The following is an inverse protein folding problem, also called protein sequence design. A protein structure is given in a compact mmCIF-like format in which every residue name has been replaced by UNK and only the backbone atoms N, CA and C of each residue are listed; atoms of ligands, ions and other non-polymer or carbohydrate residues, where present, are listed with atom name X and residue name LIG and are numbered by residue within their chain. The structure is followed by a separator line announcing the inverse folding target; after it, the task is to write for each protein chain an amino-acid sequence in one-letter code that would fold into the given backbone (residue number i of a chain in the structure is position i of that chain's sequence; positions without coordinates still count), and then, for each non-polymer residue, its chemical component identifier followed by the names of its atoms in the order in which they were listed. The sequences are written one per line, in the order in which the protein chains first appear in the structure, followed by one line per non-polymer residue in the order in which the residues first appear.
data_IF_985491391698
#
_entry.id   IF_985491391698
#
_cell.length_a   1.000
_cell.length_b   1.000
_cell.length_c   1.000
_cell.angle_alpha   90.00
_cell.angle_beta   90.00
_cell.angle_gamma   90.00
#
_symmetry.space_group_name_H-M   'P 1'
#
loop_
_entity.id
_entity.type
_entity.pdbx_description
1 polymer ?
#
# COMPACT_ATOMS: atom_id res chain seq x y z
N UNK A 1 -2.53 1.35 9.92
CA UNK A 1 -1.64 2.38 9.97
C UNK A 1 -0.24 1.10 10.47
N UNK A 2 0.80 1.86 9.72
CA UNK A 2 2.03 0.98 9.85
C UNK A 2 3.40 2.02 10.23
N UNK A 3 3.70 1.80 11.24
CA UNK A 3 5.18 2.49 12.21
C UNK A 3 5.96 1.01 11.57
N UNK A 4 7.02 1.91 10.76
CA UNK A 4 7.89 1.28 10.16
C UNK A 4 9.27 2.06 10.91
N UNK A 5 10.33 1.23 11.20
CA UNK A 5 11.45 2.03 11.78
C UNK A 5 12.57 1.62 10.74
N UNK A 6 13.02 2.86 10.08
CA UNK A 6 14.27 3.13 9.59
C UNK A 6 15.78 3.38 9.71
N UNK A 7 16.55 2.68 9.12
CA UNK A 7 17.90 2.88 9.97
C UNK A 7 18.62 3.70 8.77
N UNK A 8 18.93 5.06 8.94
CA UNK A 8 19.84 5.15 7.56
C UNK A 8 20.85 6.20 8.55
N UNK A 9 21.91 6.91 7.42
CA UNK A 9 23.13 7.77 7.78
C UNK A 9 22.64 9.01 7.30
N UNK A 10 23.00 10.20 8.32
CA UNK A 10 22.05 11.20 8.10
C UNK A 10 23.85 11.83 7.64
N UNK A 11 23.68 12.90 6.97
CA UNK A 11 24.53 14.36 6.35
C UNK A 11 26.25 14.31 7.39
N UNK A 12 25.68 14.15 8.50
CA UNK A 12 26.68 14.11 9.38
C UNK A 12 28.04 12.98 9.60
N UNK A 13 27.41 11.74 8.83
CA UNK A 13 27.86 10.50 9.43
C UNK A 13 27.54 9.71 10.30
N UNK A 14 26.48 10.20 10.84
CA UNK A 14 26.23 9.28 12.02
C UNK A 14 25.00 8.35 11.70
N UNK A 15 24.86 7.37 12.08
CA UNK A 15 23.76 6.41 12.01
C UNK A 15 22.53 6.81 13.19
N UNK A 16 21.21 6.78 11.85
CA UNK A 16 19.93 7.42 13.05
C UNK A 16 19.02 6.09 13.08
N UNK A 17 18.55 6.04 13.68
CA UNK A 17 17.26 5.07 13.51
C UNK A 17 15.87 5.99 13.83
N UNK A 18 15.12 5.73 12.87
CA UNK A 18 13.70 6.62 13.31
C UNK A 18 12.40 5.98 12.89
N UNK A 19 11.98 5.78 13.43
CA UNK A 19 10.09 5.83 13.36
C UNK A 19 9.48 6.57 12.32
N UNK A 20 8.77 6.08 11.17
CA UNK A 20 8.08 6.25 10.16
C UNK A 20 6.63 6.23 10.20
N UNK A 21 5.85 7.04 10.18
CA UNK A 21 4.32 6.56 9.82
C UNK A 21 3.70 6.61 8.73
N UNK A 22 2.92 5.68 8.20
CA UNK A 22 2.22 5.16 7.13
C UNK A 22 1.23 4.92 6.90
N UNK A 23 -0.31 6.03 6.29
CA UNK A 23 -1.59 5.13 6.76
C UNK A 23 -2.37 5.71 5.45
N UNK A 24 -2.75 4.93 4.76
CA UNK A 24 -4.46 5.55 4.02
C UNK A 24 -5.47 5.34 4.22
N UNK A 25 -6.28 6.48 3.89
CA UNK A 25 -7.36 6.06 4.66
C UNK A 25 -8.68 5.55 3.55
N UNK A 26 -10.01 5.14 3.92
CA UNK A 26 -10.77 5.24 3.00
C UNK A 26 -10.79 5.52 1.77
N UNK A 27 -10.96 7.21 2.32
CA UNK A 27 -11.23 8.51 1.04
C UNK A 27 -9.91 8.16 0.24
N UNK A 28 -9.16 7.78 0.69
CA UNK A 28 -7.71 8.49 -0.13
C UNK A 28 -7.33 6.96 -1.08
N UNK A 29 -7.57 5.99 -0.76
CA UNK A 29 -7.66 4.34 -1.47
C UNK A 29 -9.03 4.36 -2.80
N UNK A 30 -10.11 5.30 -2.16
CA UNK A 30 -10.61 5.42 -3.32
C UNK A 30 -10.52 5.92 -4.30
N UNK A 31 -10.09 7.48 -3.83
CA UNK A 31 -9.35 8.44 -4.94
C UNK A 31 -8.67 7.56 -5.65
N UNK A 32 -7.37 7.47 -4.92
CA UNK A 32 -6.62 6.62 -5.66
C UNK A 32 -6.79 5.46 -7.09
N UNK A 33 -7.96 4.38 -6.68
CA UNK A 33 -8.38 3.31 -7.16
C UNK A 33 -9.48 4.00 -8.25
N UNK A 34 -10.01 5.77 -8.28
CA UNK A 34 -10.89 5.83 -9.45
C UNK A 34 -9.75 5.85 -10.62
N UNK A 35 -8.17 6.04 -10.40
CA UNK A 35 -7.62 6.16 -11.55
C UNK A 35 -7.23 4.84 -12.26
N UNK A 36 -7.52 3.74 -11.52
CA UNK A 36 -7.62 2.29 -11.79
C UNK A 36 -9.15 1.14 -12.45
N UNK A 37 -9.46 0.81 -13.02
CA UNK A 37 -10.60 -0.12 -13.22
C UNK A 37 -10.29 -1.30 -12.15
N UNK A 38 -9.28 -1.83 -12.03
CA UNK A 38 -9.05 -2.91 -11.27
C UNK A 38 -8.28 -3.31 -9.67
N UNK A 39 -8.93 -1.81 -9.40
CA UNK A 39 -8.25 -1.39 -7.94
C UNK A 39 -6.82 -1.54 -7.99
N UNK A 40 -6.63 -0.80 -6.95
CA UNK A 40 -5.29 -0.67 -6.46
C UNK A 40 -4.08 -1.86 -6.31
N UNK A 41 -4.77 -2.80 -5.91
CA UNK A 41 -3.95 -4.20 -5.39
C UNK A 41 -3.43 -4.79 -6.71
N UNK A 42 -4.85 -4.74 -7.57
CA UNK A 42 -4.40 -5.88 -8.33
C UNK A 42 -3.57 -4.95 -9.80
N UNK A 43 -3.84 -3.16 -9.95
CA UNK A 43 -2.71 -2.65 -10.60
C UNK A 43 -1.54 -3.01 -10.60
N UNK A 44 -1.21 -2.84 -9.16
CA UNK A 44 0.16 -3.46 -8.25
C UNK A 44 0.76 -4.58 -9.05
N UNK A 45 -0.11 -5.25 -8.99
CA UNK A 45 0.40 -7.00 -9.27
C UNK A 45 0.45 -7.47 -10.63
N UNK A 46 -0.48 -6.35 -11.56
CA UNK A 46 0.26 -6.22 -12.86
C UNK A 46 1.21 -5.51 -12.82
N UNK A 47 1.46 -4.39 -12.49
CA UNK A 47 2.74 -3.78 -13.17
C UNK A 47 4.13 -4.96 -12.76
N UNK A 48 4.16 -5.27 -11.23
CA UNK A 48 5.05 -6.47 -10.91
C UNK A 48 4.69 -7.66 -12.44
N UNK A 49 4.14 -7.82 -12.47
CA UNK A 49 3.87 -8.71 -13.35
C UNK A 49 4.40 -8.85 -14.49
N UNK A 50 4.12 -7.84 -15.25
CA UNK A 50 4.80 -7.07 -16.18
C UNK A 50 6.36 -6.64 -16.00
N UNK A 51 6.86 -6.23 -15.27
CA UNK A 51 8.21 -6.12 -15.34
C UNK A 51 8.71 -4.48 -15.09
N UNK A 52 7.81 -3.62 -15.14
CA UNK A 52 7.83 -2.80 -15.75
C UNK A 52 8.49 -1.67 -14.55
N UNK A 53 9.48 -1.96 -14.64
CA UNK A 53 10.62 -1.09 -13.14
C UNK A 53 9.85 0.54 -13.19
N UNK A 54 9.83 1.25 -14.58
CA UNK A 54 9.50 2.12 -14.10
C UNK A 54 8.24 2.59 -13.46
N UNK A 55 7.21 1.79 -13.94
CA UNK A 55 6.03 1.95 -13.42
C UNK A 55 5.83 1.47 -12.33
N UNK A 56 6.68 0.72 -11.72
CA UNK A 56 6.62 0.09 -10.37
C UNK A 56 7.90 1.02 -9.36
N UNK A 57 8.60 2.13 -9.73
CA UNK A 57 9.14 3.12 -9.10
C UNK A 57 8.06 4.14 -9.14
N UNK A 58 7.23 4.85 -10.00
CA UNK A 58 6.41 6.05 -9.87
C UNK A 58 5.24 5.84 -8.93
N UNK A 59 4.27 3.85 -9.21
CA UNK A 59 4.02 3.77 -8.31
C UNK A 59 4.06 3.66 -7.02
N UNK A 60 5.03 2.98 -6.40
CA UNK A 60 5.49 3.05 -5.22
C UNK A 60 6.23 4.06 -4.43
N UNK A 61 6.92 5.18 -5.48
CA UNK A 61 6.96 6.68 -5.05
C UNK A 61 5.73 7.23 -4.35
N UNK A 62 4.49 7.34 -5.40
CA UNK A 62 3.61 7.89 -5.27
C UNK A 62 2.69 7.25 -3.92
N UNK A 63 2.55 6.06 -3.15
CA UNK A 63 2.17 5.71 -2.59
C UNK A 63 2.76 5.71 -1.03
N UNK A 64 4.16 5.51 -1.60
CA UNK A 64 4.73 6.26 0.14
C UNK A 64 4.84 7.88 -0.01
N UNK A 65 4.63 8.71 -0.46
CA UNK A 65 4.54 9.65 -0.60
C UNK A 65 2.76 10.36 -0.16
N UNK A 66 1.96 9.63 -0.39
CA UNK A 66 0.60 9.68 -0.27
C UNK A 66 0.07 9.16 1.52
N UNK A 67 1.31 8.40 2.25
CA UNK A 67 0.62 7.78 3.16
C UNK A 67 1.73 8.02 4.07
N UNK A 68 2.76 8.68 4.06
CA UNK A 68 3.67 9.04 5.04
C UNK A 68 2.93 9.74 6.01
N UNK A 69 3.08 10.27 7.34
CA UNK A 69 2.01 10.92 8.21
C UNK A 69 3.09 11.04 9.41
N UNK A 70 2.20 11.48 10.14
CA UNK A 70 2.19 11.18 11.97
C UNK A 70 0.91 11.30 12.79
N UNK A 71 1.23 10.54 13.84
CA UNK A 71 -0.01 10.72 14.80
C UNK A 71 -0.10 12.04 15.65
N UNK A 72 -1.38 12.57 15.79
CA UNK A 72 -1.39 13.54 16.85
C UNK A 72 -1.49 13.13 18.10
N UNK A 73 -1.44 13.85 18.97
CA UNK A 73 -1.01 13.58 20.77
C UNK A 73 -2.46 12.39 20.72
N UNK A 74 -3.70 12.77 20.50
CA UNK A 74 -4.58 12.10 20.78
C UNK A 74 -4.91 11.24 20.36
N UNK A 75 -4.36 10.87 19.22
CA UNK A 75 -4.32 9.42 18.30
C UNK A 75 -5.42 9.58 17.66
N UNK A 76 -6.20 10.74 17.23
CA UNK A 76 -7.31 10.90 16.53
C UNK A 76 -6.99 11.46 14.94
N UNK A 77 -6.35 11.79 14.81
CA UNK A 77 -5.85 12.27 13.83
C UNK A 77 -4.40 12.03 13.02
N UNK A 78 -4.30 11.79 11.73
CA UNK A 78 -3.26 11.04 11.07
C UNK A 78 -3.06 12.02 10.39
N UNK A 79 -2.06 13.05 11.19
CA UNK A 79 -1.39 14.37 10.05
C UNK A 79 -0.27 14.10 9.16
N UNK A 80 -0.91 14.78 8.17
CA UNK A 80 -0.30 14.69 6.50
C UNK A 80 -0.10 15.84 5.89
N UNK A 81 1.42 16.35 6.55
CA UNK A 81 1.83 17.52 6.12
C UNK A 81 3.47 17.65 5.59
N UNK A 82 3.76 18.99 5.37
CA UNK A 82 5.21 18.90 4.51
C UNK A 82 6.12 18.51 5.70
N UNK A 83 6.08 18.91 6.60
CA UNK A 83 6.89 18.53 7.48
C UNK A 83 7.46 17.30 7.65
N UNK A 84 6.45 15.93 7.84
CA UNK A 84 6.53 14.40 7.62
C UNK A 84 6.70 14.57 6.67
N UNK A 85 5.95 14.82 5.00
CA UNK A 85 6.86 14.10 4.35
C UNK A 85 8.25 14.64 4.05
N UNK A 86 8.68 15.78 4.21
CA UNK A 86 10.09 16.12 4.17
C UNK A 86 11.27 15.41 5.52
N UNK A 87 10.95 14.76 6.36
CA UNK A 87 10.85 14.13 7.13
C UNK A 87 11.72 12.79 6.33
N UNK A 88 11.01 12.26 5.52
CA UNK A 88 11.58 11.20 4.69
C UNK A 88 12.20 11.44 3.91
N UNK A 89 11.90 12.04 2.81
CA UNK A 89 12.26 13.17 1.19
C UNK A 89 13.71 13.37 1.23
N UNK A 90 14.08 13.96 2.53
CA UNK A 90 15.30 14.87 2.55
C UNK A 90 16.38 14.35 3.01
N UNK A 91 15.74 13.40 3.75
CA UNK A 91 16.74 12.25 4.62
C UNK A 91 17.46 11.01 3.66
N UNK A 92 18.07 10.21 3.85
CA UNK A 92 18.66 9.11 3.72
C UNK A 92 17.53 7.90 3.88
N UNK A 93 16.24 8.36 4.43
CA UNK A 93 15.20 7.33 5.34
C UNK A 93 14.76 6.73 3.83
N UNK A 94 14.36 7.81 3.06
CA UNK A 94 13.13 7.36 2.12
C UNK A 94 14.58 6.24 0.97
N UNK A 95 15.78 6.68 0.77
CA UNK A 95 16.22 5.79 0.18
C UNK A 95 16.46 4.50 0.37
N UNK A 96 16.53 4.32 1.60
CA UNK A 96 17.08 3.14 2.18
C UNK A 96 15.36 2.77 2.20
N UNK A 97 14.31 3.08 2.41
CA UNK A 97 12.78 2.10 2.23
C UNK A 97 12.61 1.85 0.76
N UNK A 98 12.88 2.79 -0.12
CA UNK A 98 13.32 2.56 -1.36
C UNK A 98 13.51 1.30 -2.01
N UNK A 99 14.67 1.48 -1.62
CA UNK A 99 15.32 0.15 -1.80
C UNK A 99 15.03 -1.11 -1.79
N UNK A 100 14.56 -1.22 -0.46
CA UNK A 100 13.80 -2.61 0.34
C UNK A 100 12.87 -2.62 -0.52
N UNK A 101 12.23 -1.81 -0.61
CA UNK A 101 10.75 -2.24 -1.42
C UNK A 101 10.52 -2.79 -2.99
N UNK A 102 12.02 -1.82 -3.46
CA UNK A 102 12.23 -1.62 -4.87
C UNK A 102 12.74 -3.36 -4.75
N UNK A 103 13.60 -3.74 -3.86
CA UNK A 103 14.84 -5.15 -3.84
C UNK A 103 13.50 -6.44 -3.84
N UNK A 104 12.53 -6.35 -3.69
CA UNK A 104 12.14 -7.26 -2.97
C UNK A 104 10.22 -7.40 -2.75
N UNK A 105 9.78 -7.58 -4.20
CA UNK A 105 8.21 -7.28 -4.66
C UNK A 105 7.44 -8.14 -3.00
N UNK A 106 7.72 -8.79 -2.78
CA UNK A 106 7.35 -9.58 -1.47
C UNK A 106 7.27 -8.40 -0.48
N UNK A 107 8.14 -7.89 0.02
CA UNK A 107 8.25 -6.84 0.83
C UNK A 107 7.25 -5.21 0.26
N UNK A 108 7.32 -5.34 -0.76
CA UNK A 108 6.33 -4.22 -1.26
C UNK A 108 4.75 -4.43 -1.23
N UNK A 109 5.00 -5.48 -1.53
CA UNK A 109 3.10 -6.26 -1.73
C UNK A 109 2.49 -6.09 0.43
N UNK A 110 3.86 -6.32 0.85
CA UNK A 110 3.19 -6.29 2.35
C UNK A 110 2.87 -5.22 2.99
N UNK A 111 4.01 -4.14 2.84
CA UNK A 111 4.15 -2.79 2.76
C UNK A 111 2.84 -2.01 2.76
N UNK A 112 2.29 -2.29 0.92
CA UNK A 112 1.02 -1.77 0.90
C UNK A 112 0.08 -2.42 1.41
N UNK A 113 0.03 -3.65 1.81
CA UNK A 113 -1.37 -4.08 2.57
C UNK A 113 -1.44 -3.97 4.07
N UNK A 114 -0.42 -3.78 4.51
CA UNK A 114 -0.53 -3.33 6.37
C UNK A 114 -0.69 -1.57 5.81
N UNK A 115 0.11 -1.19 5.47
CA UNK A 115 -0.86 0.28 4.89
C UNK A 115 -2.50 0.94 4.63
N UNK A 116 -2.53 -0.04 3.79
CA UNK A 116 -4.23 0.04 3.81
C UNK A 116 -5.14 -0.33 5.13
N UNK A 117 -6.07 0.69 5.48
CA UNK A 117 -6.74 0.56 6.74
C UNK A 117 -7.58 -1.04 6.01
N UNK A 118 -8.16 -1.84 7.22
CA UNK A 118 -8.39 -3.03 7.70
C UNK A 118 -9.68 -2.92 7.48
N UNK A 119 -10.56 -1.81 7.37
CA UNK A 119 -11.80 -2.18 7.29
C UNK A 119 -11.99 -1.89 5.50
N UNK A 120 -11.04 -1.82 4.82
CA UNK A 120 -11.31 -2.16 3.46
C UNK A 120 -11.25 -3.29 3.21
N UNK A 121 -10.41 -4.58 3.87
CA UNK A 121 -10.41 -5.69 3.58
C UNK A 121 -11.92 -6.32 4.08
N UNK A 122 -12.15 -5.56 4.97
CA UNK A 122 -13.39 -6.48 5.71
C UNK A 122 -14.62 -5.71 4.52
N UNK A 123 -14.48 -4.82 3.95
CA UNK A 123 -15.27 -3.89 2.80
C UNK A 123 -16.86 -4.17 3.55
N UNK A 124 -16.92 -4.06 3.83
CA UNK A 124 -17.46 -3.83 4.30
C UNK A 124 -18.28 -4.42 5.21
N UNK A 125 -17.54 -4.52 5.54
CA UNK A 125 -17.56 -5.13 6.50
C UNK A 125 -17.91 -4.64 7.71
N UNK A 126 -18.65 -4.06 7.81
CA UNK A 126 -19.76 -4.09 8.09
C UNK A 126 -20.28 -5.37 8.74
N UNK A 127 -19.63 -5.70 7.63
CA UNK A 127 -20.16 -7.33 8.27
C UNK A 127 -19.01 -8.08 8.77
N UNK A 128 -19.42 -8.50 9.93
CA UNK A 128 -18.89 -9.69 10.68
C UNK A 128 -17.68 -10.58 10.29
N UNK A 129 -17.62 -10.27 9.15
CA UNK A 129 -16.55 -11.47 8.41
C UNK A 129 -16.14 -11.18 7.62
N UNK A 130 -15.13 -10.72 7.61
CA UNK A 130 -13.93 -10.38 6.82
C UNK A 130 -13.50 -11.49 6.15
N UNK A 131 -13.22 -12.79 6.73
CA UNK A 131 -12.74 -13.74 6.19
C UNK A 131 -13.47 -14.60 5.49
N UNK A 132 -14.87 -14.28 5.11
CA UNK A 132 -16.38 -14.59 4.36
C UNK A 132 -16.06 -13.88 3.72
N UNK A 133 -16.04 -12.59 3.58
CA UNK A 133 -16.02 -12.23 2.52
C UNK A 133 -15.48 -11.93 1.37
N UNK A 134 -14.22 -12.13 1.67
CA UNK A 134 -12.80 -12.46 1.53
C UNK A 134 -13.19 -13.83 0.53
N UNK A 135 -13.80 -14.76 1.13
CA UNK A 135 -13.64 -16.55 0.76
C UNK A 135 -15.39 -16.24 -0.29
N UNK A 136 -16.18 -15.55 -0.19
CA UNK A 136 -17.03 -15.16 -0.71
C UNK A 136 -16.68 -14.87 -2.58
N UNK A 137 -15.75 -13.88 -2.13
CA UNK A 137 -15.10 -13.25 -3.48
C UNK A 137 -14.88 -14.15 -4.62
N UNK A 138 -13.82 -14.97 -3.41
CA UNK A 138 -12.83 -16.27 -4.48
C UNK A 138 -13.68 -16.79 -5.06
N UNK A 139 -14.62 -17.19 -4.27
CA UNK A 139 -15.63 -18.25 -4.91
C UNK A 139 -16.69 -17.69 -6.20
N UNK A 140 -16.84 -16.19 -5.82
CA UNK A 140 -17.67 -15.86 -7.15
C UNK A 140 -17.39 -15.47 -8.25
N UNK A 141 -15.55 -14.90 -7.87
CA UNK A 141 -14.97 -15.11 -8.86
C UNK A 141 -14.50 -16.46 -10.07
N UNK A 142 -14.24 -17.58 -8.99
CA UNK A 142 -13.92 -18.75 -9.51
C UNK A 142 -15.13 -19.43 -10.33
N UNK A 143 -16.62 -19.30 -9.78
CA UNK A 143 -17.76 -19.58 -10.31
C UNK A 143 -18.45 -18.85 -11.78
N UNK A 144 -17.77 -17.59 -11.79
CA UNK A 144 -17.62 -16.74 -12.64
C UNK A 144 -16.72 -17.42 -14.14
N UNK A 145 -15.54 -17.42 -13.70
CA UNK A 145 -14.65 -18.20 -14.42
C UNK A 145 -14.63 -19.07 -15.18
N UNK A 146 -15.50 -20.34 -14.36
CA UNK A 146 -15.71 -21.51 -14.62
C UNK A 146 -16.94 -21.57 -15.61
N UNK A 147 -17.98 -20.56 -15.32
CA UNK A 147 -19.44 -19.78 -16.14
C UNK A 147 -18.54 -19.52 -17.38
N UNK A 148 -17.68 -18.95 -17.73
CA UNK A 148 -17.52 -18.45 -19.03
C UNK A 148 -16.55 -19.69 -19.72
N UNK A 149 -16.02 -20.63 -18.73
CA UNK A 149 -15.18 -21.44 -19.62
C UNK A 149 -16.38 -22.21 -20.39
N UNK A 150 -17.23 -22.60 -19.58
CA UNK A 150 -18.25 -23.09 -19.81
C UNK A 150 -19.02 -23.00 -21.00
N UNK A 151 -18.95 -21.45 -21.51
CA UNK A 151 -19.49 -21.11 -22.50
C UNK A 151 -19.09 -20.64 -23.59
N UNK A 152 -17.48 -20.89 -23.64
CA UNK A 152 -16.64 -21.08 -24.17
C UNK A 152 -16.57 -22.59 -24.79
N UNK A 153 -17.04 -23.39 -24.46
CA UNK A 153 -17.24 -24.70 -24.83
C UNK A 153 -18.56 -25.59 -25.61
N UNK A 154 -18.94 -24.52 -25.39
CA UNK A 154 -20.75 -24.71 -26.14
C UNK A 154 -20.53 -23.66 -27.39
#
# INVERSE_FOLDING_TARGET
MLRKTIKFEDFEGNEVEKAFYFNLTKAEILEMELGSKDGLSNYLKAIVDADDTKAIVETFKKIILASVGRKSEDGHRFIKDDHAVNDLIQTNAYSELFLELAGDADAAIEFITEVMPKSIESNGHKTPNLQRSEQERKAALRAKLEAELKNLDS
#
